data_IF_634732034089
#
_entry.id   IF_634732034089
#
_cell.length_a   1.000
_cell.length_b   1.000
_cell.length_c   1.000
_cell.angle_alpha   90.00
_cell.angle_beta   90.00
_cell.angle_gamma   90.00
#
_symmetry.space_group_name_H-M   'P 1'
#
loop_
_entity.id
_entity.type
_entity.pdbx_description
1 polymer ?
#
# COMPACT_ATOMS: atom_id res chain seq x y z
N UNK A 1 -1.41 30.66 -3.12
CA UNK A 1 -2.47 29.83 -2.85
C UNK A 1 -3.54 30.27 -3.81
N UNK A 2 -3.62 29.36 -4.83
CA UNK A 2 -4.60 29.18 -6.01
C UNK A 2 -5.77 28.77 -5.38
N UNK A 3 -6.68 29.68 -5.03
CA UNK A 3 -8.00 29.31 -4.42
C UNK A 3 -8.93 28.08 -5.19
N UNK A 4 -8.72 26.94 -5.47
CA UNK A 4 -9.09 26.15 -6.01
C UNK A 4 -10.50 25.96 -5.60
N UNK A 5 -11.69 26.39 -5.86
CA UNK A 5 -13.21 26.30 -5.21
C UNK A 5 -13.42 25.18 -5.72
N UNK A 6 -13.59 24.07 -4.37
CA UNK A 6 -14.42 22.72 -4.79
C UNK A 6 -15.97 22.81 -4.70
N UNK A 7 -16.46 22.66 -5.44
CA UNK A 7 -17.95 22.28 -5.75
C UNK A 7 -18.50 21.46 -5.30
N UNK A 8 -19.21 21.10 -3.64
CA UNK A 8 -19.96 20.08 -3.48
C UNK A 8 -21.35 20.28 -3.97
N UNK A 9 -21.70 19.34 -4.38
CA UNK A 9 -23.26 19.28 -5.07
C UNK A 9 -24.37 18.32 -4.08
N UNK A 10 -25.37 18.92 -3.59
CA UNK A 10 -26.14 18.00 -3.08
C UNK A 10 -26.98 16.78 -4.37
N UNK A 11 -27.23 15.43 -4.29
CA UNK A 11 -27.63 14.99 -5.49
C UNK A 11 -28.92 14.76 -5.23
N UNK A 12 -29.76 14.66 -6.74
CA UNK A 12 -30.78 14.80 -6.71
C UNK A 12 -31.12 13.00 -6.74
N UNK A 13 -32.20 12.25 -6.59
CA UNK A 13 -32.36 10.88 -6.51
C UNK A 13 -31.67 10.23 -7.94
N UNK A 14 -32.09 11.33 -9.12
CA UNK A 14 -31.52 10.52 -10.57
C UNK A 14 -30.36 10.61 -10.72
N UNK A 15 -29.39 11.70 -9.94
CA UNK A 15 -28.28 11.39 -10.18
C UNK A 15 -26.98 10.64 -9.38
N UNK A 16 -27.57 9.69 -8.60
CA UNK A 16 -27.37 8.88 -7.65
C UNK A 16 -26.74 7.07 -7.99
N UNK A 17 -25.32 7.27 -8.06
CA UNK A 17 -25.32 5.76 -8.90
C UNK A 17 -26.08 4.67 -7.99
N UNK A 18 -26.30 3.79 -8.89
CA UNK A 18 -27.37 2.56 -8.93
C UNK A 18 -26.77 2.02 -7.37
N UNK A 19 -25.66 1.84 -6.71
CA UNK A 19 -24.48 1.59 -5.52
C UNK A 19 -25.20 2.06 -4.83
N UNK A 20 -25.87 3.00 -4.41
CA UNK A 20 -25.98 3.93 -3.52
C UNK A 20 -27.66 4.23 -3.50
N UNK A 21 -28.69 3.41 -4.38
CA UNK A 21 -29.71 3.30 -4.58
C UNK A 21 -30.15 2.76 -3.80
N UNK A 22 -29.90 1.75 -3.39
CA UNK A 22 -30.50 0.56 -2.67
C UNK A 22 -30.23 0.00 -1.23
N UNK A 23 -29.50 0.93 -0.63
CA UNK A 23 -29.71 1.05 0.85
C UNK A 23 -30.07 2.37 1.40
N UNK A 24 -31.39 2.53 1.90
CA UNK A 24 -31.66 3.52 2.78
C UNK A 24 -31.19 3.59 4.20
N UNK A 25 -30.38 2.58 4.76
CA UNK A 25 -29.87 2.08 6.01
C UNK A 25 -28.72 3.88 6.15
N UNK A 26 -28.73 3.69 7.39
CA UNK A 26 -28.02 4.54 8.62
C UNK A 26 -26.41 4.48 8.35
N UNK A 27 -25.69 3.71 6.98
CA UNK A 27 -24.72 3.94 6.77
C UNK A 27 -24.28 4.65 6.43
N UNK A 28 -22.69 5.26 6.49
CA UNK A 28 -22.24 6.47 6.17
C UNK A 28 -20.80 6.01 5.28
N UNK A 29 -21.00 6.00 3.98
CA UNK A 29 -19.82 5.66 3.28
C UNK A 29 -19.63 6.65 2.13
N UNK A 30 -18.51 6.35 1.62
CA UNK A 30 -18.20 7.34 0.43
C UNK A 30 -17.62 6.30 -1.04
N UNK A 31 -18.06 6.69 -1.74
CA UNK A 31 -18.45 5.88 -3.27
C UNK A 31 -17.63 6.66 -4.26
N UNK A 32 -16.65 5.98 -4.95
CA UNK A 32 -16.34 6.42 -6.45
C UNK A 32 -17.20 5.82 -7.33
N UNK A 33 -18.10 6.90 -8.30
CA UNK A 33 -18.43 6.74 -9.87
C UNK A 33 -18.39 7.44 -10.77
N UNK A 34 -18.45 6.83 -11.83
CA UNK A 34 -18.60 8.12 -12.91
C UNK A 34 -17.61 9.43 -13.05
N UNK A 35 -15.97 9.11 -12.19
CA UNK A 35 -14.94 10.28 -11.75
C UNK A 35 -15.83 11.23 -11.36
N UNK A 36 -16.78 10.82 -10.50
CA UNK A 36 -16.81 12.08 -9.55
C UNK A 36 -16.96 10.85 -7.70
N UNK A 37 -17.26 11.28 -6.40
CA UNK A 37 -16.63 11.17 -5.37
C UNK A 37 -17.76 11.39 -4.91
N UNK A 38 -18.58 10.56 -4.09
CA UNK A 38 -20.10 10.43 -3.23
C UNK A 38 -19.94 10.38 -1.86
N UNK A 39 -20.05 11.11 -1.09
CA UNK A 39 -20.29 10.85 0.63
C UNK A 39 -22.37 10.38 0.81
N UNK A 40 -22.24 9.83 0.96
CA UNK A 40 -23.69 8.98 1.87
C UNK A 40 -23.50 9.45 3.41
N UNK A 41 -24.61 10.15 3.58
CA UNK A 41 -24.86 10.32 5.74
C UNK A 41 -26.34 10.76 5.14
N UNK A 42 -26.51 9.44 5.92
CA UNK A 42 -28.01 9.08 6.02
C UNK A 42 -28.67 9.16 4.68
N UNK A 43 -29.38 10.17 4.84
CA UNK A 43 -30.04 10.75 3.54
C UNK A 43 -29.56 11.38 2.44
N UNK A 44 -28.62 11.94 2.81
CA UNK A 44 -27.96 13.12 2.10
C UNK A 44 -27.03 12.65 1.19
N UNK A 45 -26.87 12.92 -0.12
CA UNK A 45 -25.92 12.62 -0.70
C UNK A 45 -25.37 13.32 -1.12
N UNK A 46 -24.12 13.51 -0.99
CA UNK A 46 -23.19 15.12 -1.31
C UNK A 46 -22.39 14.39 -2.33
N UNK A 47 -21.46 15.04 -3.87
CA UNK A 47 -20.86 14.76 -4.58
C UNK A 47 -19.99 15.87 -5.13
N UNK A 48 -18.57 15.40 -5.54
CA UNK A 48 -17.69 16.54 -6.07
C UNK A 48 -17.33 15.56 -7.40
N UNK A 49 -16.44 16.25 -8.13
CA UNK A 49 -15.86 15.59 -9.16
C UNK A 49 -14.60 15.57 -8.26
N UNK A 50 -13.53 13.74 -8.88
CA UNK A 50 -12.58 12.97 -8.13
C UNK A 50 -11.74 13.81 -8.22
N UNK A 51 -11.48 15.16 -7.67
CA UNK A 51 -9.67 16.13 -7.63
C UNK A 51 -9.41 15.91 -6.47
N UNK A 52 -8.36 15.79 -6.07
CA UNK A 52 -7.56 15.72 -4.42
C UNK A 52 -8.34 16.71 -3.24
N UNK A 53 -8.32 18.09 -4.00
CA UNK A 53 -8.92 18.59 -3.20
C UNK A 53 -10.95 18.27 -2.42
N UNK A 54 -11.72 18.03 -3.50
CA UNK A 54 -12.61 17.13 -3.46
C UNK A 54 -12.70 16.50 -2.45
N UNK A 55 -11.91 15.34 -2.62
CA UNK A 55 -11.44 14.13 -2.01
C UNK A 55 -11.30 14.25 -0.57
N UNK A 56 -10.46 15.47 -0.57
CA UNK A 56 -9.75 16.29 1.03
C UNK A 56 -11.44 16.23 1.47
N UNK A 57 -11.89 17.34 0.86
CA UNK A 57 -13.00 18.15 1.73
C UNK A 57 -14.10 17.01 1.93
N UNK A 58 -14.44 16.27 1.43
CA UNK A 58 -15.47 14.93 1.56
C UNK A 58 -15.00 14.56 2.96
N UNK A 59 -13.53 13.59 2.72
CA UNK A 59 -13.26 13.32 4.24
C UNK A 59 -13.20 14.07 5.34
N UNK A 60 -12.76 15.32 5.04
CA UNK A 60 -13.34 15.94 6.14
C UNK A 60 -14.73 16.14 7.06
N UNK A 61 -14.97 15.91 5.74
CA UNK A 61 -16.78 15.91 6.65
C UNK A 61 -17.53 14.71 6.99
N UNK A 62 -17.01 13.56 6.10
CA UNK A 62 -16.86 12.65 6.45
C UNK A 62 -16.55 12.62 7.77
N UNK A 63 -15.16 12.99 8.29
CA UNK A 63 -14.47 12.73 9.79
C UNK A 63 -15.49 13.15 10.72
N UNK A 64 -15.49 14.71 10.20
CA UNK A 64 -16.85 15.14 11.09
C UNK A 64 -18.39 14.74 11.64
N UNK A 65 -18.67 14.31 10.75
CA UNK A 65 -19.87 13.67 10.78
C UNK A 65 -20.08 12.06 11.40
N UNK A 66 -18.98 11.40 11.30
CA UNK A 66 -18.74 10.34 11.73
C UNK A 66 -18.17 10.39 13.06
N UNK A 67 -17.38 11.62 13.52
CA UNK A 67 -16.69 12.29 14.76
C UNK A 67 -17.95 12.51 15.94
N UNK A 68 -18.85 12.63 15.55
CA UNK A 68 -20.28 13.07 16.44
C UNK A 68 -21.50 11.34 17.01
N UNK A 69 -20.69 10.52 16.60
CA UNK A 69 -21.06 8.92 16.47
C UNK A 69 -20.02 7.75 16.50
N UNK A 70 -18.84 7.99 16.85
CA UNK A 70 -17.58 7.21 17.35
C UNK A 70 -16.73 8.16 18.09
N UNK A 71 -16.50 7.89 19.28
CA UNK A 71 -15.36 8.33 20.35
C UNK A 71 -14.22 8.30 19.27
N UNK A 72 -13.95 8.49 18.12
CA UNK A 72 -12.49 8.61 17.64
C UNK A 72 -11.27 9.15 18.62
N UNK A 73 -10.66 8.22 19.12
CA UNK A 73 -9.98 8.93 20.53
C UNK A 73 -9.29 10.41 19.98
N UNK A 74 -9.57 10.95 20.80
CA UNK A 74 -8.81 12.37 20.66
C UNK A 74 -7.53 12.30 19.63
N UNK A 75 -6.31 11.16 20.58
CA UNK A 75 -5.38 10.84 19.91
C UNK A 75 -5.08 10.38 18.42
N UNK A 76 -5.84 9.76 17.96
CA UNK A 76 -6.13 9.49 16.34
C UNK A 76 -6.50 10.92 15.71
N UNK A 77 -7.28 12.08 16.03
CA UNK A 77 -7.41 13.12 15.41
C UNK A 77 -5.78 13.73 14.99
N UNK A 78 -5.17 13.91 16.41
CA UNK A 78 -3.90 14.56 16.55
C UNK A 78 -3.14 13.70 15.53
N UNK A 79 -3.10 12.51 15.51
CA UNK A 79 -1.92 11.94 14.66
C UNK A 79 -2.42 11.99 12.53
N UNK A 80 -3.64 12.07 12.79
CA UNK A 80 -4.78 12.25 11.59
C UNK A 80 -3.75 13.32 10.78
N UNK A 81 -3.98 14.34 11.62
CA UNK A 81 -3.60 15.90 11.51
C UNK A 81 -2.27 15.88 11.21
N UNK A 82 -1.20 15.16 11.86
CA UNK A 82 0.41 14.86 11.58
C UNK A 82 0.69 14.38 10.36
N UNK A 83 -0.19 13.48 9.55
CA UNK A 83 -0.37 12.53 8.36
C UNK A 83 -0.45 13.79 7.46
N UNK A 84 -1.32 14.65 7.73
CA UNK A 84 -2.02 15.09 6.22
C UNK A 84 -1.49 16.80 6.33
N UNK A 85 -1.00 17.69 7.08
CA UNK A 85 -0.78 18.48 7.32
C UNK A 85 1.12 18.71 7.84
N UNK A 86 1.92 18.65 6.70
CA UNK A 86 3.19 19.03 7.20
C UNK A 86 3.27 20.69 7.73
N UNK A 87 2.42 21.16 7.93
CA UNK A 87 2.82 22.14 8.98
C UNK A 87 1.99 22.30 10.31
N UNK A 88 1.65 21.01 10.72
CA UNK A 88 1.16 20.89 11.73
C UNK A 88 2.30 19.95 12.66
N UNK A 89 2.49 20.96 14.02
CA UNK A 89 3.07 20.52 14.84
C UNK A 89 2.56 20.41 16.23
N UNK A 90 1.94 19.52 17.09
CA UNK A 90 1.25 19.34 18.18
C UNK A 90 1.69 20.22 19.05
N UNK A 91 0.99 21.00 19.83
CA UNK A 91 1.73 21.67 20.79
C UNK A 91 1.92 21.00 22.20
N UNK A 92 2.51 21.60 23.56
CA UNK A 92 2.85 20.76 24.27
C UNK A 92 1.68 20.57 25.00
N UNK A 93 0.44 21.45 25.03
CA UNK A 93 -0.73 20.94 25.57
C UNK A 93 -1.48 19.79 25.29
N UNK A 94 -1.52 20.11 23.99
CA UNK A 94 -2.05 18.79 22.90
C UNK A 94 -1.49 17.36 23.57
N UNK A 95 0.22 17.31 23.05
CA UNK A 95 0.58 16.15 23.83
C UNK A 95 -0.05 15.63 25.58
N UNK A 96 0.31 16.54 26.55
CA UNK A 96 -0.01 15.92 27.40
C UNK A 96 -1.05 15.79 27.82
N UNK A 97 -2.34 16.43 27.14
CA UNK A 97 -3.73 16.28 27.40
C UNK A 97 -3.76 14.73 26.98
N UNK A 98 -3.29 14.47 25.49
CA UNK A 98 -3.53 13.20 24.85
C UNK A 98 -2.28 11.90 25.24
N UNK A 99 -1.78 12.57 26.51
CA UNK A 99 -0.63 11.65 26.57
C UNK A 99 -0.05 10.91 25.49
N UNK A 100 0.48 11.78 24.75
CA UNK A 100 1.46 11.67 23.49
C UNK A 100 2.76 11.91 23.89
N UNK A 101 3.50 10.86 23.64
CA UNK A 101 5.54 10.87 23.73
C UNK A 101 5.38 11.02 22.24
N UNK A 102 5.75 11.82 21.26
CA UNK A 102 6.25 12.23 20.17
C UNK A 102 7.98 11.23 19.88
N UNK A 103 8.33 11.44 21.01
CA UNK A 103 10.28 10.65 21.37
C UNK A 103 10.11 9.25 21.20
N UNK A 104 8.74 8.52 21.57
CA UNK A 104 8.78 6.69 21.21
C UNK A 104 8.84 6.64 19.83
N UNK A 105 9.86 5.38 19.38
CA UNK A 105 9.89 5.07 18.46
C UNK A 105 8.81 4.59 18.09
N UNK A 106 8.16 4.57 16.53
CA UNK A 106 7.40 4.38 16.16
C UNK A 106 7.41 3.40 14.37
N UNK A 107 6.84 2.60 14.07
CA UNK A 107 6.62 2.82 12.49
C UNK A 107 5.27 2.76 12.27
N UNK A 108 4.92 3.36 11.23
CA UNK A 108 3.64 3.67 10.34
C UNK A 108 3.33 2.59 9.27
N UNK A 109 1.97 1.36 9.80
CA UNK A 109 1.91 0.46 8.80
C UNK A 109 0.28 0.86 7.69
N UNK A 110 0.67 0.78 7.00
CA UNK A 110 -0.70 1.35 6.08
C UNK A 110 -0.89 0.26 5.12
N UNK A 111 -2.52 -0.11 5.88
CA UNK A 111 -3.09 -0.94 4.84
C UNK A 111 -3.89 -0.55 3.99
N UNK A 112 -4.38 -1.14 3.35
CA UNK A 112 -5.14 -0.65 1.75
C UNK A 112 -6.19 -2.17 1.29
N UNK A 113 -7.34 -1.49 1.28
CA UNK A 113 -7.69 -2.71 0.59
C UNK A 113 -8.65 -2.90 -0.92
N UNK A 114 -8.62 -3.16 -1.73
CA UNK A 114 -8.71 -2.90 -3.23
C UNK A 114 -10.22 -3.52 -3.79
N UNK A 115 -10.20 -4.27 -2.53
CA UNK A 115 -12.07 -4.99 -2.35
C UNK A 115 -13.13 -3.86 -2.00
N UNK A 116 -14.68 -3.53 -2.72
CA UNK A 116 -15.56 -3.65 -2.21
C UNK A 116 -15.96 -4.14 -0.80
N UNK A 117 -15.70 -3.24 0.41
CA UNK A 117 -16.43 -3.74 1.99
C UNK A 117 -17.32 -3.32 1.91
N UNK A 118 -17.88 -3.91 2.79
CA UNK A 118 -19.57 -3.69 3.79
C UNK A 118 -19.26 -2.36 4.78
N UNK A 119 -17.64 -2.71 5.63
CA UNK A 119 -17.64 -1.84 6.57
C UNK A 119 -16.45 -0.89 5.94
N UNK A 120 -15.99 0.51 6.52
CA UNK A 120 -14.64 1.09 6.28
C UNK A 120 -13.51 -0.33 6.83
N UNK A 121 -12.06 0.38 6.01
CA UNK A 121 -11.16 -0.58 6.47
C UNK A 121 -10.77 -0.75 8.01
N UNK A 122 -10.78 0.52 8.69
CA UNK A 122 -9.98 1.01 9.87
C UNK A 122 -11.46 0.38 11.06
N UNK A 123 -12.58 0.14 10.81
CA UNK A 123 -13.78 -0.58 11.69
C UNK A 123 -13.59 -2.02 11.58
N UNK A 124 -13.13 -2.69 10.77
CA UNK A 124 -12.75 -4.13 10.39
C UNK A 124 -11.62 -4.12 11.02
N UNK A 125 -10.65 -3.37 10.69
CA UNK A 125 -9.18 -3.67 11.87
C UNK A 125 -9.27 -3.80 13.03
N UNK A 126 -10.14 -2.76 13.52
CA UNK A 126 -10.57 -2.35 14.76
C UNK A 126 -11.45 -3.68 15.72
N UNK A 127 -11.76 -4.33 15.12
CA UNK A 127 -12.63 -5.69 14.98
C UNK A 127 -12.05 -7.15 15.23
N UNK A 128 -10.89 -7.00 14.06
CA UNK A 128 -10.29 -8.33 14.11
C UNK A 128 -9.15 -8.41 14.24
N UNK A 129 -8.63 -7.08 14.17
CA UNK A 129 -6.48 -7.40 14.59
C UNK A 129 -6.47 -6.90 15.93
N UNK A 130 -5.59 -7.45 16.22
CA UNK A 130 -5.08 -7.77 17.74
C UNK A 130 -4.01 -6.47 18.18
N UNK A 131 -4.60 -5.52 18.82
CA UNK A 131 -3.77 -4.44 19.39
C UNK A 131 -2.99 -4.23 20.14
N UNK A 132 -1.97 -3.49 20.24
CA UNK A 132 -1.37 -3.73 21.39
C UNK A 132 -1.44 -2.08 22.31
N UNK A 133 -1.27 -2.22 23.78
CA UNK A 133 -0.94 -1.22 24.54
C UNK A 133 -0.23 -0.07 23.89
N UNK A 134 -0.59 1.32 23.43
CA UNK A 134 0.00 2.24 22.23
C UNK A 134 -0.36 2.32 20.77
N UNK A 135 -0.90 0.94 20.32
CA UNK A 135 -1.26 1.07 18.98
C UNK A 135 -2.34 2.54 18.26
N UNK A 136 -2.35 3.02 18.02
CA UNK A 136 -3.00 4.09 17.07
C UNK A 136 -3.71 4.14 15.71
N UNK A 137 -4.47 3.36 15.41
CA UNK A 137 -5.37 3.47 14.61
C UNK A 137 -6.13 4.32 13.84
N UNK A 138 -5.05 5.25 12.71
CA UNK A 138 -6.32 6.45 12.12
C UNK A 138 -6.43 5.90 10.89
N UNK A 139 -8.44 6.62 10.83
CA UNK A 139 -8.85 6.16 9.70
C UNK A 139 -8.29 7.26 8.62
N UNK A 140 -7.83 6.88 7.59
CA UNK A 140 -7.17 7.72 6.18
C UNK A 140 -8.21 7.97 5.35
N UNK A 141 -8.94 7.27 5.03
CA UNK A 141 -10.36 6.74 3.66
C UNK A 141 -10.95 5.76 3.69
N UNK A 142 -12.20 5.31 3.49
CA UNK A 142 -12.57 4.10 3.77
C UNK A 142 -12.04 2.95 3.11
N UNK A 143 -11.12 2.63 2.42
CA UNK A 143 -10.16 1.42 1.63
C UNK A 143 -9.04 1.60 2.78
N UNK A 144 -8.19 2.76 3.39
CA UNK A 144 -7.19 3.06 3.75
C UNK A 144 -7.08 3.69 5.28
N UNK A 145 -6.72 2.85 5.94
CA UNK A 145 -5.97 3.08 7.36
C UNK A 145 -4.52 2.67 7.60
N UNK A 146 -3.88 3.49 8.76
CA UNK A 146 -2.43 3.83 8.69
C UNK A 146 -2.61 3.72 10.90
N UNK A 147 -1.74 2.39 10.64
CA UNK A 147 -1.25 1.71 12.08
C UNK A 147 -0.02 2.10 12.62
N UNK A 148 -0.50 3.25 13.31
CA UNK A 148 0.71 3.79 14.24
C UNK A 148 1.59 3.01 15.51
N UNK A 149 2.36 2.10 15.30
CA UNK A 149 2.77 1.34 16.53
C UNK A 149 4.08 1.58 17.01
N UNK A 150 4.13 1.40 18.80
CA UNK A 150 5.36 2.16 18.73
C UNK A 150 6.17 0.73 19.06
N UNK A 151 7.79 0.71 18.79
CA UNK A 151 8.06 -0.30 18.88
C UNK A 151 8.79 -0.72 20.01
N UNK A 152 8.64 -1.55 20.58
CA UNK A 152 10.15 -2.28 21.46
C UNK A 152 11.26 -2.65 21.00
N UNK A 153 12.31 -2.72 21.61
CA UNK A 153 13.68 -3.18 20.66
C UNK A 153 13.79 -4.54 20.24
N UNK A 154 14.01 -4.65 19.36
CA UNK A 154 14.07 -5.51 17.98
C UNK A 154 12.94 -6.22 17.23
N UNK A 155 11.75 -5.21 17.30
CA UNK A 155 10.10 -6.01 16.55
C UNK A 155 10.46 -5.37 15.14
N UNK A 156 11.28 -5.38 14.38
CA UNK A 156 11.48 -5.26 13.36
C UNK A 156 10.55 -6.02 12.11
N UNK A 157 11.55 -7.48 12.51
CA UNK A 157 10.37 -8.61 11.82
C UNK A 157 9.04 -8.72 11.95
N UNK A 158 8.65 -8.71 13.29
CA UNK A 158 7.74 -9.19 14.28
C UNK A 158 6.35 -8.08 13.47
N UNK A 159 6.87 -7.20 13.14
CA UNK A 159 5.94 -6.59 12.65
C UNK A 159 5.41 -6.78 11.23
N UNK A 160 6.20 -7.33 10.42
CA UNK A 160 6.17 -7.72 9.29
C UNK A 160 5.11 -9.65 9.26
N UNK A 161 5.13 -10.20 10.28
CA UNK A 161 4.65 -11.16 10.20
C UNK A 161 3.43 -10.85 11.40
N UNK A 162 3.15 -10.05 12.12
CA UNK A 162 1.73 -9.56 12.30
C UNK A 162 0.78 -8.87 11.62
N UNK A 163 1.71 -8.00 10.39
CA UNK A 163 0.56 -7.68 9.42
C UNK A 163 0.34 -8.95 8.71
N UNK A 164 1.05 -9.86 8.50
CA UNK A 164 0.71 -11.34 7.71
C UNK A 164 -0.71 -11.91 8.56
N UNK A 165 -0.58 -12.01 9.74
CA UNK A 165 -1.48 -12.37 10.52
C UNK A 165 -2.83 -11.82 10.44
N UNK A 166 -2.48 -10.50 10.83
CA UNK A 166 -3.73 -9.77 10.61
C UNK A 166 -4.64 -10.21 9.25
N UNK A 167 -3.76 -9.51 7.91
CA UNK A 167 -4.53 -10.05 6.67
C UNK A 167 -4.98 -11.07 6.43
N UNK A 168 -4.58 -12.32 6.98
CA UNK A 168 -4.77 -13.92 6.93
C UNK A 168 -6.16 -13.61 7.91
N UNK A 169 -6.29 -13.35 8.64
CA UNK A 169 -7.36 -13.51 9.98
C UNK A 169 -8.56 -12.51 9.32
N UNK A 170 -8.77 -11.47 8.64
CA UNK A 170 -8.98 -10.69 7.38
C UNK A 170 -9.90 -11.32 6.35
N UNK A 171 -9.17 -12.17 5.42
CA UNK A 171 -9.16 -13.22 4.76
C UNK A 171 -9.98 -14.20 5.03
N UNK A 172 -9.98 -15.17 6.37
CA UNK A 172 -10.85 -16.17 6.75
C UNK A 172 -12.14 -15.11 7.45
N UNK A 173 -12.23 -14.23 7.35
CA UNK A 173 -13.94 -13.55 7.80
C UNK A 173 -14.12 -13.09 6.28
N UNK A 174 -13.81 -13.42 5.56
CA UNK A 174 -14.02 -12.71 3.93
C UNK A 174 -13.90 -11.77 3.63
N UNK A 175 -12.97 -10.78 4.25
CA UNK A 175 -12.34 -9.81 3.36
C UNK A 175 -11.02 -10.02 2.45
N UNK A 176 -10.84 -9.86 1.47
CA UNK A 176 -10.17 -10.05 0.53
C UNK A 176 -9.29 -8.92 -0.18
N UNK A 177 -8.51 -8.90 -0.85
CA UNK A 177 -7.58 -8.11 -1.03
C UNK A 177 -7.15 -6.91 -0.01
N UNK A 178 -6.69 -7.22 0.65
CA UNK A 178 -5.64 -6.33 1.93
C UNK A 178 -4.17 -6.76 1.28
N UNK A 179 -3.79 -5.60 1.36
CA UNK A 179 -2.43 -5.22 1.30
C UNK A 179 -1.99 -4.20 2.77
N UNK A 180 -0.39 -4.07 2.98
CA UNK A 180 0.37 -3.39 4.07
C UNK A 180 1.75 -3.06 3.39
N UNK A 181 1.72 -1.62 3.70
CA UNK A 181 3.21 -1.10 3.75
C UNK A 181 3.95 -0.75 4.73
N UNK A 182 5.07 -0.99 4.97
CA UNK A 182 5.21 -0.73 6.42
C UNK A 182 6.74 0.52 5.91
N UNK A 183 6.20 1.53 6.75
CA UNK A 183 7.45 2.80 6.32
C UNK A 183 8.29 2.31 7.30
N UNK A 184 9.34 3.33 7.27
CA UNK A 184 10.75 3.59 8.28
C UNK A 184 10.41 3.54 9.91
N UNK A 185 11.26 3.92 10.91
CA UNK A 185 11.18 4.31 11.88
C UNK A 185 10.98 5.80 12.03
N UNK A 186 10.01 5.96 13.14
CA UNK A 186 9.77 7.48 13.06
C UNK A 186 10.16 7.76 14.77
N UNK A 187 10.46 9.06 15.09
CA UNK A 187 10.13 9.29 16.56
C UNK A 187 9.92 11.39 16.66
N UNK A 188 9.14 11.75 15.35
CA UNK A 188 8.66 13.01 15.51
C UNK A 188 7.67 13.53 14.66
N UNK A 189 7.03 14.34 14.71
CA UNK A 189 6.25 14.79 13.23
C UNK A 189 6.66 14.58 12.10
N UNK A 190 7.78 15.20 11.95
CA UNK A 190 8.16 14.76 10.72
C UNK A 190 8.68 13.53 10.11
N UNK A 191 9.44 12.63 10.70
CA UNK A 191 9.24 11.67 10.85
C UNK A 191 8.35 10.22 10.95
N UNK A 192 6.73 10.47 11.63
CA UNK A 192 6.25 10.11 11.02
C UNK A 192 5.33 10.10 9.58
N UNK A 193 5.21 11.47 9.51
CA UNK A 193 4.46 11.68 8.16
C UNK A 193 5.66 10.81 7.09
N UNK A 194 6.68 11.06 7.06
CA UNK A 194 7.67 10.56 6.19
C UNK A 194 7.61 8.71 6.44
N UNK A 195 7.58 8.40 7.53
CA UNK A 195 6.79 6.16 7.62
C UNK A 195 5.81 6.34 6.99
N UNK A 196 5.11 7.48 7.05
CA UNK A 196 3.38 6.75 6.42
C UNK A 196 3.60 7.30 4.92
N UNK A 197 4.07 8.16 4.36
CA UNK A 197 4.41 8.34 2.76
C UNK A 197 5.34 7.14 2.19
N UNK A 198 6.46 6.83 3.47
CA UNK A 198 6.79 5.62 2.91
C UNK A 198 6.07 3.98 2.76
N UNK A 199 4.69 4.26 3.86
CA UNK A 199 4.57 3.17 4.06
C UNK A 199 3.38 3.10 2.24
N UNK A 200 2.82 3.90 1.95
CA UNK A 200 1.59 4.49 1.21
C UNK A 200 2.72 3.92 -0.51
N UNK A 201 4.09 4.74 -0.62
CA UNK A 201 4.92 4.30 -1.49
C UNK A 201 5.38 2.69 -1.82
N UNK A 202 5.63 2.15 -0.15
CA UNK A 202 6.04 0.35 0.04
C UNK A 202 4.93 -0.24 -0.55
N UNK A 203 3.22 0.06 -0.79
CA UNK A 203 2.35 -0.34 -1.37
C UNK A 203 2.17 -0.53 -2.31
N UNK A 204 2.45 1.05 -3.61
CA UNK A 204 2.59 1.28 -5.03
C UNK A 204 3.55 0.46 -5.45
N UNK A 205 4.92 0.23 -5.08
CA UNK A 205 5.96 -0.46 -5.72
C UNK A 205 5.76 -1.83 -5.31
N UNK A 206 5.33 -1.99 -4.30
CA UNK A 206 5.18 -3.62 -3.93
C UNK A 206 3.90 -4.42 -4.38
N UNK A 207 2.63 -3.55 -4.80
CA UNK A 207 1.62 -3.83 -5.84
C UNK A 207 2.13 -4.33 -7.39
N UNK A 208 3.36 -3.29 -7.67
CA UNK A 208 3.49 -3.67 -8.68
C UNK A 208 4.07 -4.48 -9.25
N UNK A 209 5.94 -4.74 -8.64
CA UNK A 209 6.75 -5.91 -8.54
C UNK A 209 6.68 -6.85 -7.72
N UNK A 210 5.53 -6.96 -6.72
CA UNK A 210 6.02 -8.01 -6.16
C UNK A 210 4.14 -8.21 -5.76
N UNK A 211 3.61 -8.47 -6.50
CA UNK A 211 2.09 -8.99 -6.44
C UNK A 211 1.31 -9.91 -6.26
N UNK A 212 2.23 -11.10 -5.56
CA UNK A 212 2.13 -12.47 -4.96
C UNK A 212 1.87 -12.21 -3.24
N UNK A 213 3.04 -10.94 -2.94
CA UNK A 213 3.03 -10.74 -1.63
C UNK A 213 1.69 -9.94 -0.82
N UNK A 214 1.75 -10.16 0.52
CA UNK A 214 0.60 -8.84 1.01
C UNK A 214 0.98 -7.86 1.69
N UNK A 215 2.18 -8.23 2.21
CA UNK A 215 3.24 -7.17 3.12
C UNK A 215 3.88 -6.77 2.70
N UNK A 216 4.80 -5.22 2.56
CA UNK A 216 5.59 -4.62 1.83
C UNK A 216 6.42 -3.76 2.82
N UNK A 217 7.70 -3.79 3.00
CA UNK A 217 8.91 -3.09 3.52
C UNK A 217 9.53 -1.70 2.80
N UNK A 218 9.30 -0.88 2.75
CA UNK A 218 9.65 0.38 2.43
C UNK A 218 11.63 -0.07 2.27
N UNK A 219 11.99 -0.39 2.98
CA UNK A 219 13.49 -0.98 3.22
C UNK A 219 13.91 -1.80 2.22
N UNK A 220 13.09 -3.08 2.09
CA UNK A 220 13.29 -4.10 1.18
C UNK A 220 13.32 -3.72 -0.02
N UNK A 221 12.66 -2.90 -0.70
CA UNK A 221 12.13 -2.08 -2.15
C UNK A 221 13.70 -1.31 -2.95
N UNK A 222 14.81 -1.32 -2.00
CA UNK A 222 15.34 0.09 -2.78
C UNK A 222 15.47 -0.09 -4.62
N UNK A 223 15.87 -1.31 -4.83
CA UNK A 223 16.10 -1.47 -6.21
C UNK A 223 14.25 -0.88 -7.11
N UNK A 224 13.42 -1.43 -6.86
CA UNK A 224 12.19 -1.42 -7.38
C UNK A 224 12.21 0.02 -7.59
N UNK A 225 12.26 0.77 -6.40
CA UNK A 225 12.10 2.16 -6.34
C UNK A 225 13.27 3.10 -7.29
N UNK A 226 14.22 2.10 -7.49
CA UNK A 226 15.01 3.01 -8.27
C UNK A 226 14.91 3.04 -9.50
N UNK A 227 14.13 1.52 -10.20
CA UNK A 227 13.65 0.89 -11.27
C UNK A 227 12.63 2.36 -11.51
N UNK A 228 11.87 2.43 -10.51
CA UNK A 228 10.69 3.53 -11.15
C UNK A 228 10.83 4.27 -11.20
N UNK A 229 11.98 5.23 -10.74
CA UNK A 229 12.99 6.85 -10.96
C UNK A 229 12.93 6.55 -11.92
N UNK A 230 13.51 5.93 -13.34
CA UNK A 230 13.60 5.17 -14.50
C UNK A 230 12.40 5.79 -15.47
N UNK A 231 13.02 7.14 -16.45
CA UNK A 231 11.80 7.29 -17.28
C UNK A 231 11.12 5.97 -18.41
N UNK A 232 9.99 6.27 -18.46
CA UNK A 232 9.10 5.00 -19.57
C UNK A 232 10.10 4.57 -20.33
N UNK A 233 10.00 5.73 -21.42
CA UNK A 233 10.58 5.84 -22.86
C UNK A 233 11.96 5.35 -22.31
N UNK A 234 12.64 5.74 -21.50
CA UNK A 234 14.53 5.28 -21.59
C UNK A 234 14.42 3.98 -21.33
N UNK A 235 13.64 3.48 -20.05
CA UNK A 235 13.36 1.95 -20.06
C UNK A 235 12.45 1.05 -21.38
N UNK A 236 11.39 1.40 -21.97
CA UNK A 236 11.28 1.00 -23.35
C UNK A 236 12.28 0.89 -24.27
N UNK A 237 13.25 1.76 -24.40
CA UNK A 237 14.30 1.66 -24.88
C UNK A 237 14.78 0.79 -25.05
N UNK A 238 15.95 0.93 -23.91
CA UNK A 238 16.93 -0.21 -23.58
C UNK A 238 16.16 -2.08 -23.44
N UNK A 239 14.83 -1.80 -23.33
CA UNK A 239 14.13 -3.52 -23.04
C UNK A 239 14.08 -4.00 -24.77
N UNK A 240 13.69 -2.62 -25.51
CA UNK A 240 14.09 -2.81 -27.32
C UNK A 240 15.21 -3.36 -27.40
N UNK A 241 15.52 -2.79 -27.09
CA UNK A 241 17.47 -3.25 -27.51
C UNK A 241 17.88 -4.32 -27.24
N UNK A 242 17.68 -5.29 -25.69
CA UNK A 242 18.12 -6.30 -25.36
C UNK A 242 17.47 -7.24 -25.63
N UNK A 243 16.30 -7.21 -25.77
CA UNK A 243 14.82 -7.96 -25.90
C UNK A 243 13.74 -8.03 -27.23
N UNK A 244 14.71 -8.35 -28.41
CA UNK A 244 13.87 -8.55 -29.56
C UNK A 244 12.38 -8.93 -29.32
N UNK A 245 11.43 -8.40 -30.39
CA UNK A 245 10.49 -9.03 -29.90
C UNK A 245 10.15 -11.01 -30.23
N UNK A 246 11.26 -11.54 -30.31
CA UNK A 246 11.49 -12.87 -30.41
C UNK A 246 11.55 -13.61 -28.65
N UNK A 247 11.80 -12.31 -27.46
CA UNK A 247 12.19 -12.90 -26.61
C UNK A 247 10.62 -13.57 -25.80
N UNK A 248 9.67 -12.41 -26.02
CA UNK A 248 8.58 -12.72 -25.44
C UNK A 248 8.26 -13.70 -25.26
N UNK A 249 8.16 -15.07 -26.35
CA UNK A 249 7.90 -16.01 -26.10
C UNK A 249 8.83 -16.63 -25.34
N UNK A 250 9.88 -16.44 -25.08
CA UNK A 250 10.81 -17.07 -24.05
C UNK A 250 10.87 -17.10 -22.34
N UNK A 251 10.28 -16.09 -22.09
CA UNK A 251 9.95 -15.36 -20.84
C UNK A 251 8.28 -15.63 -20.30
N UNK A 252 8.22 -16.92 -19.93
CA UNK A 252 6.73 -17.40 -20.17
C UNK A 252 7.00 -17.29 -18.50
N UNK A 253 5.29 -17.02 -17.34
CA UNK A 253 5.78 -16.94 -16.55
C UNK A 253 6.25 -17.96 -15.96
N UNK A 254 6.16 -19.20 -15.92
CA UNK A 254 7.24 -20.63 -15.49
C UNK A 254 8.80 -20.10 -15.50
N UNK A 255 9.04 -19.57 -16.64
CA UNK A 255 10.74 -18.84 -16.62
C UNK A 255 10.51 -18.05 -15.86
N UNK A 256 9.97 -16.88 -16.06
CA UNK A 256 10.03 -15.76 -14.71
C UNK A 256 9.83 -16.13 -13.68
N UNK A 257 9.10 -16.77 -13.07
CA UNK A 257 9.06 -17.60 -11.66
C UNK A 257 10.54 -18.25 -11.10
N UNK A 258 10.83 -18.56 -12.16
CA UNK A 258 12.08 -19.64 -12.35
C UNK A 258 13.44 -18.88 -11.52
N UNK A 259 13.61 -17.41 -12.38
CA UNK A 259 14.26 -16.17 -12.30
C UNK A 259 14.13 -15.91 -10.93
N UNK A 260 12.98 -15.44 -10.83
CA UNK A 260 12.21 -14.88 -9.27
C UNK A 260 13.18 -15.75 -7.92
N UNK A 261 12.79 -17.08 -8.27
CA UNK A 261 13.38 -17.79 -7.02
C UNK A 261 14.98 -18.10 -7.00
N UNK A 262 15.50 -18.34 -8.14
CA UNK A 262 16.90 -17.85 -8.40
C UNK A 262 17.43 -16.65 -8.11
N UNK A 263 16.90 -15.31 -8.02
CA UNK A 263 17.33 -14.05 -7.55
C UNK A 263 17.74 -14.50 -6.08
N UNK A 264 16.11 -14.26 -5.69
CA UNK A 264 15.70 -14.49 -4.38
C UNK A 264 16.58 -15.32 -3.38
N UNK A 265 17.41 -16.88 -3.88
CA UNK A 265 18.46 -17.48 -3.31
C UNK A 265 19.55 -16.61 -3.98
N UNK A 266 20.32 -16.17 -4.11
CA UNK A 266 21.38 -15.12 -4.40
C UNK A 266 22.16 -15.99 -5.37
N UNK A 267 21.56 -16.02 -7.02
CA UNK A 267 22.02 -17.20 -7.88
C UNK A 267 22.65 -18.38 -7.49
N UNK A 268 22.01 -18.72 -6.09
CA UNK A 268 22.39 -20.39 -5.58
C UNK A 268 21.26 -21.12 -6.23
N UNK A 269 22.13 -22.30 -7.37
CA UNK A 269 21.44 -23.03 -8.46
C UNK A 269 21.14 -24.52 -7.39
N UNK A 270 21.67 -24.69 -6.24
CA UNK A 270 21.16 -25.62 -5.03
C UNK A 270 19.83 -25.55 -4.52
N UNK A 271 20.20 -24.20 -3.19
CA UNK A 271 18.55 -23.48 -2.44
C UNK A 271 17.58 -23.55 -3.87
N UNK A 272 18.01 -22.70 -5.07
CA UNK A 272 16.57 -22.60 -5.49
C UNK A 272 16.22 -23.80 -6.09
N UNK A 273 16.84 -24.64 -6.93
CA UNK A 273 16.16 -25.65 -7.73
C UNK A 273 15.49 -26.55 -6.22
N UNK A 274 16.20 -26.62 -5.08
CA UNK A 274 15.11 -27.40 -3.94
C UNK A 274 13.90 -26.50 -3.72
N UNK A 275 13.49 -24.89 -3.66
CA UNK A 275 12.93 -23.91 -3.94
C UNK A 275 11.36 -23.67 -4.75
N UNK A 276 12.18 -24.37 -6.17
CA UNK A 276 10.90 -24.77 -7.46
C UNK A 276 10.98 -26.42 -7.21
N UNK A 277 11.44 -26.97 -6.80
CA UNK A 277 10.50 -28.74 -6.47
C UNK A 277 11.49 -29.37 -8.01
N UNK A 278 12.75 -28.48 -8.62
CA UNK A 278 12.92 -29.20 -9.95
C UNK A 278 14.48 -29.63 -9.56
N UNK A 279 14.81 -30.41 -10.30
CA UNK A 279 16.06 -30.91 -10.61
C UNK A 279 17.10 -30.03 -11.14
N UNK A 280 18.18 -29.82 -10.21
CA UNK A 280 19.28 -28.70 -10.43
C UNK A 280 19.63 -28.54 -12.17
N UNK A 281 19.48 -29.83 -12.42
CA UNK A 281 19.70 -29.95 -13.80
C UNK A 281 19.28 -29.47 -14.76
N UNK A 282 17.58 -29.49 -14.77
CA UNK A 282 16.28 -28.98 -15.38
C UNK A 282 16.66 -27.34 -14.84
N UNK A 283 16.89 -26.70 -13.74
CA UNK A 283 16.98 -25.56 -13.34
C UNK A 283 18.48 -24.78 -14.75
N UNK A 284 19.52 -25.34 -14.32
CA UNK A 284 20.14 -25.23 -15.49
C UNK A 284 20.36 -25.02 -16.97
N UNK A 285 18.96 -25.91 -17.51
CA UNK A 285 18.38 -26.00 -18.90
C UNK A 285 17.78 -24.91 -19.31
N UNK A 286 17.16 -24.29 -17.63
CA UNK A 286 16.04 -23.11 -17.67
C UNK A 286 17.01 -21.60 -18.15
N UNK A 287 18.00 -21.59 -17.33
CA UNK A 287 18.71 -20.34 -16.95
C UNK A 287 19.45 -20.70 -18.79
N UNK A 288 20.41 -21.78 -19.04
CA UNK A 288 20.84 -21.75 -20.84
C UNK A 288 19.95 -21.56 -22.00
N UNK A 289 18.47 -21.39 -21.65
CA UNK A 289 17.45 -21.55 -22.41
C UNK A 289 17.57 -19.61 -22.58
N UNK A 290 17.51 -19.18 -20.92
CA UNK A 290 17.41 -17.21 -21.20
C UNK A 290 18.46 -16.91 -21.87
N UNK A 291 19.84 -17.25 -21.13
CA UNK A 291 21.19 -16.93 -22.06
C UNK A 291 21.26 -16.99 -23.19
N UNK A 292 20.53 -18.19 -24.20
CA UNK A 292 20.62 -18.32 -25.68
C UNK A 292 19.61 -17.07 -26.47
N UNK A 293 18.57 -16.75 -25.71
CA UNK A 293 17.85 -15.98 -26.13
C UNK A 293 17.72 -14.67 -25.83
N UNK A 294 18.31 -13.87 -24.98
CA UNK A 294 18.73 -12.83 -24.03
C UNK A 294 20.07 -12.24 -24.67
N UNK A 295 20.96 -13.34 -24.36
CA UNK A 295 22.02 -12.81 -24.00
C UNK A 295 22.93 -13.29 -22.91
N UNK A 296 22.26 -13.04 -21.94
CA UNK A 296 22.79 -12.71 -20.39
C UNK A 296 22.34 -13.53 -20.10
N UNK A 297 24.19 -14.68 -19.70
CA UNK A 297 23.79 -15.77 -17.97
C UNK A 297 23.64 -15.14 -16.99
N UNK A 298 22.20 -15.44 -16.64
CA UNK A 298 22.44 -15.39 -14.95
C UNK A 298 23.08 -15.88 -13.89
N UNK A 299 23.75 -16.68 -14.34
CA UNK A 299 24.41 -16.72 -12.94
C UNK A 299 25.78 -15.76 -12.90
N UNK A 300 26.21 -14.91 -13.70
CA UNK A 300 27.08 -13.98 -13.65
C UNK A 300 26.14 -12.72 -13.30
N UNK A 301 26.70 -12.37 -11.90
CA UNK A 301 26.24 -10.74 -11.14
C UNK A 301 25.85 -9.76 -12.12
N UNK A 302 26.43 -9.61 -13.10
CA UNK A 302 26.28 -8.24 -13.84
C UNK A 302 25.16 -8.69 -14.81
N UNK A 303 25.44 -9.61 -15.43
CA UNK A 303 24.28 -10.31 -15.96
C UNK A 303 22.72 -10.26 -15.27
N UNK A 304 22.81 -10.63 -13.96
CA UNK A 304 22.16 -10.66 -13.86
C UNK A 304 21.27 -9.37 -13.32
N UNK A 305 21.87 -8.72 -13.07
CA UNK A 305 21.47 -7.22 -12.56
C UNK A 305 20.53 -6.59 -13.95
N UNK A 306 21.28 -6.44 -14.87
CA UNK A 306 20.62 -6.05 -15.72
C UNK A 306 19.37 -6.67 -16.55
N UNK A 307 19.53 -8.08 -16.32
CA UNK A 307 18.42 -9.05 -16.85
C UNK A 307 17.16 -8.55 -15.54
N UNK A 308 17.52 -8.45 -13.53
CA UNK A 308 16.32 -7.90 -13.55
C UNK A 308 15.91 -6.14 -13.40
N UNK A 309 16.87 -5.78 -13.97
CA UNK A 309 16.32 -4.12 -14.35
C UNK A 309 15.10 -4.28 -15.45
N UNK A 310 15.71 -4.66 -16.64
CA UNK A 310 14.94 -5.05 -17.75
C UNK A 310 13.58 -6.00 -17.38
N UNK A 311 13.59 -7.36 -16.64
CA UNK A 311 12.61 -7.50 -16.50
C UNK A 311 11.49 -6.86 -15.24
N UNK A 312 12.13 -5.93 -14.58
CA UNK A 312 11.17 -5.40 -13.67
C UNK A 312 10.60 -3.83 -14.65
N UNK A 313 10.76 -3.79 -16.16
CA UNK A 313 9.95 -3.21 -16.95
C UNK A 313 8.83 -3.58 -17.92
N UNK A 314 8.49 -5.23 -16.75
CA UNK A 314 7.33 -5.36 -17.23
C UNK A 314 6.36 -5.64 -16.37
#
# INVERSE_FOLDING_TARGET
>A
MDGKTVKLKICCPDEIPDELRDDPGEQKRIVRADGKVYLQAGHTILSCDDEQAGRELLYELFLAVRGKQTKTGEKETVFLRILNDPAYDPDPDTLRRYRIDLSARRRIVVFRSDASMEKDLTSALRELASMEDGDILVPVDYHTAALIRELRFGAEDELKEYCEAVIGTMETEGITGIRAGIGNGAQNPETIRNSYREGLDALATGMKYHCRDSVYLFSGQTLDRILDSIPQEARQRIGKELFPSRTEAVLSDEMMETVRVFFRNDLNLTAASRQLFIHRNTLNYRLDKIKKETGLDLRSFEDAVIFRIISGLR
#
